data_IF_405721968950
#
_entry.id   IF_405721968950
#
_cell.length_a   1.000
_cell.length_b   1.000
_cell.length_c   1.000
_cell.angle_alpha   90.00
_cell.angle_beta   90.00
_cell.angle_gamma   90.00
#
_symmetry.space_group_name_H-M   'P 1'
#
loop_
_entity.id
_entity.type
_entity.pdbx_description
1 polymer ?
#
# COMPACT_ATOMS: atom_id res chain seq x y z
N UNK A 1 -30.31 -3.12 4.17
CA UNK A 1 -29.40 -3.31 4.87
C UNK A 1 -28.19 -4.22 4.22
N UNK A 2 -28.47 -5.00 3.61
CA UNK A 2 -27.53 -6.03 2.90
C UNK A 2 -27.51 -6.31 1.46
N UNK A 3 -28.31 -5.07 0.67
CA UNK A 3 -28.29 -4.18 -0.54
C UNK A 3 -27.30 -3.82 -1.01
N UNK A 4 -26.41 -3.09 0.24
CA UNK A 4 -25.49 -2.03 0.00
C UNK A 4 -24.07 -2.50 -0.13
N UNK A 5 -24.22 -3.87 0.15
CA UNK A 5 -22.94 -4.75 0.70
C UNK A 5 -22.39 -5.28 -0.57
N UNK A 6 -23.17 -5.48 -1.41
CA UNK A 6 -22.78 -5.86 -3.07
C UNK A 6 -22.46 -4.54 -4.08
N UNK A 7 -23.32 -3.51 -3.40
CA UNK A 7 -23.55 -2.55 -4.31
C UNK A 7 -21.63 -1.94 -3.70
N UNK A 8 -21.45 -2.07 -2.31
CA UNK A 8 -19.72 -1.64 -1.99
C UNK A 8 -19.12 -2.12 -2.84
N UNK A 9 -19.15 -3.56 -2.92
CA UNK A 9 -18.01 -4.43 -3.62
C UNK A 9 -17.41 -3.92 -4.81
N UNK A 10 -18.50 -4.00 -6.02
CA UNK A 10 -18.19 -3.37 -7.33
C UNK A 10 -18.09 -2.10 -7.32
N UNK A 11 -18.42 -0.94 -6.41
CA UNK A 11 -18.29 0.10 -6.88
C UNK A 11 -17.10 0.79 -5.75
N UNK A 12 -16.28 -0.27 -4.97
CA UNK A 12 -15.06 -0.04 -4.34
C UNK A 12 -14.46 -0.33 -5.48
N UNK A 13 -14.61 -1.84 -6.21
CA UNK A 13 -13.62 -2.15 -7.08
C UNK A 13 -13.86 -1.44 -8.55
N UNK A 14 -14.85 -0.81 -8.82
CA UNK A 14 -14.99 0.07 -10.22
C UNK A 14 -14.00 1.75 -9.11
N UNK A 15 -13.68 2.14 -8.43
CA UNK A 15 -13.75 3.38 -7.89
C UNK A 15 -12.01 3.40 -7.74
N UNK A 16 -11.58 1.94 -6.89
CA UNK A 16 -10.12 1.61 -6.79
C UNK A 16 -9.54 1.33 -8.45
N UNK A 17 -10.14 0.64 -8.96
CA UNK A 17 -9.85 0.47 -10.44
C UNK A 17 -10.03 1.82 -11.46
N UNK A 18 -10.76 2.54 -11.38
CA UNK A 18 -11.10 3.82 -12.11
C UNK A 18 -9.84 5.02 -11.37
N UNK A 19 -9.85 5.00 -9.86
CA UNK A 19 -8.74 5.71 -9.33
C UNK A 19 -7.42 5.18 -9.88
N UNK A 20 -7.29 3.92 -10.04
CA UNK A 20 -6.11 3.73 -10.84
C UNK A 20 -6.32 3.80 -12.04
N UNK A 21 -7.15 4.03 -12.96
CA UNK A 21 -7.58 4.57 -14.22
C UNK A 21 -7.05 6.39 -14.36
N UNK A 22 -7.51 6.71 -13.14
CA UNK A 22 -7.02 7.99 -13.20
C UNK A 22 -5.51 8.29 -11.89
N UNK A 23 -4.96 7.31 -12.01
CA UNK A 23 -3.06 7.55 -11.36
C UNK A 23 -2.96 6.70 -13.22
N UNK A 24 -3.59 6.11 -13.70
CA UNK A 24 -2.92 6.16 -15.22
C UNK A 24 -3.42 7.19 -16.30
N UNK A 25 -4.42 8.10 -16.02
CA UNK A 25 -4.62 9.08 -16.71
C UNK A 25 -3.77 10.64 -16.05
N UNK A 26 -3.13 10.58 -14.86
CA UNK A 26 -2.40 11.52 -14.00
C UNK A 26 -0.62 10.81 -14.33
N UNK A 27 -0.82 9.68 -14.80
CA UNK A 27 0.52 9.32 -15.34
C UNK A 27 0.81 10.41 -16.32
N UNK A 28 0.29 11.20 -17.21
CA UNK A 28 0.96 12.34 -17.58
C UNK A 28 1.26 13.22 -17.06
N UNK A 29 0.61 13.61 -16.30
CA UNK A 29 1.21 14.54 -14.92
C UNK A 29 2.52 14.09 -14.26
N UNK A 30 2.62 12.74 -14.16
CA UNK A 30 3.67 12.18 -13.78
C UNK A 30 4.63 11.50 -14.91
N UNK A 31 4.31 11.91 -16.31
CA UNK A 31 5.21 11.54 -17.35
C UNK A 31 5.70 12.87 -17.76
N UNK A 32 5.53 14.42 -17.27
CA UNK A 32 6.31 15.64 -17.32
C UNK A 32 6.75 15.13 -16.45
N UNK A 33 7.11 15.23 -15.04
CA UNK A 33 7.93 14.59 -14.87
C UNK A 33 9.14 13.65 -14.72
N UNK A 34 8.48 12.68 -15.22
CA UNK A 34 8.95 11.80 -15.96
C UNK A 34 9.90 11.57 -17.03
N UNK A 35 8.96 12.75 -17.56
CA UNK A 35 9.87 13.36 -19.37
C UNK A 35 11.10 14.33 -18.95
N UNK A 36 11.18 14.97 -17.80
CA UNK A 36 12.34 15.84 -17.59
C UNK A 36 13.06 15.11 -16.83
N UNK A 37 13.00 14.05 -16.05
CA UNK A 37 13.88 13.13 -15.27
C UNK A 37 14.67 12.05 -16.54
N UNK A 38 13.53 11.73 -17.50
CA UNK A 38 14.13 10.92 -18.55
C UNK A 38 15.13 11.56 -19.47
N UNK A 39 14.80 13.00 -19.73
CA UNK A 39 15.60 13.47 -20.62
C UNK A 39 17.01 13.87 -19.83
N UNK A 40 16.84 13.65 -18.64
CA UNK A 40 18.18 13.58 -17.57
C UNK A 40 19.15 12.41 -17.62
N UNK A 41 18.31 11.31 -17.78
CA UNK A 41 18.36 9.80 -17.07
C UNK A 41 19.13 8.69 -18.63
N UNK A 42 18.08 9.23 -19.93
CA UNK A 42 18.34 8.40 -20.78
C UNK A 42 19.92 8.51 -21.60
N UNK A 43 20.48 9.22 -20.78
CA UNK A 43 22.03 8.88 -21.26
C UNK A 43 22.84 7.92 -20.53
N UNK A 44 22.22 6.86 -19.13
CA UNK A 44 22.56 5.92 -18.75
C UNK A 44 21.60 4.85 -19.37
N UNK A 45 22.50 3.90 -19.36
CA UNK A 45 22.09 2.26 -19.52
C UNK A 45 20.92 1.77 -18.75
N UNK A 46 21.07 2.01 -17.35
CA UNK A 46 20.24 1.92 -16.36
C UNK A 46 18.57 1.84 -16.24
N UNK A 47 18.40 3.15 -17.21
CA UNK A 47 16.99 3.89 -17.84
C UNK A 47 16.29 2.27 -18.59
N UNK A 48 16.93 1.96 -19.54
CA UNK A 48 16.67 0.83 -20.27
C UNK A 48 16.08 -0.41 -19.84
N UNK A 49 17.09 -0.87 -18.51
CA UNK A 49 16.64 -1.83 -17.60
C UNK A 49 15.34 -1.62 -16.79
N UNK A 50 15.41 -0.09 -16.50
CA UNK A 50 14.37 -0.43 -15.45
C UNK A 50 12.96 -0.54 -16.35
N UNK A 51 12.87 0.32 -17.34
CA UNK A 51 11.72 0.31 -18.45
C UNK A 51 11.07 -1.06 -18.32
N UNK A 52 12.08 -1.71 -19.02
CA UNK A 52 11.28 -3.34 -19.21
C UNK A 52 11.15 -4.17 -17.90
N UNK A 53 11.56 -3.77 -16.84
CA UNK A 53 11.20 -4.61 -15.52
C UNK A 53 9.59 -3.34 -15.05
N UNK A 54 9.50 -2.15 -15.25
CA UNK A 54 8.39 -1.80 -14.71
C UNK A 54 7.42 -2.12 -15.46
N UNK A 55 7.04 -3.16 -17.44
CA UNK A 55 6.63 -3.06 -18.24
C UNK A 55 5.98 -4.89 -17.30
N UNK A 56 6.70 -5.56 -16.44
CA UNK A 56 6.78 -6.81 -16.03
C UNK A 56 5.62 -6.54 -14.83
N UNK A 57 5.86 -5.54 -14.46
CA UNK A 57 5.11 -4.91 -12.98
C UNK A 57 3.24 -4.80 -13.68
N UNK A 58 2.85 -4.12 -14.93
CA UNK A 58 1.89 -3.85 -15.00
C UNK A 58 0.95 -4.20 -14.80
N UNK A 59 0.55 -6.16 -14.59
CA UNK A 59 -0.32 -6.76 -14.26
C UNK A 59 -0.62 -6.94 -13.25
N UNK A 60 0.24 -6.57 -12.01
CA UNK A 60 0.10 -6.34 -10.60
C UNK A 60 -0.35 -5.49 -10.42
N UNK A 61 -0.68 -4.28 -11.08
CA UNK A 61 -1.65 -3.32 -10.81
C UNK A 61 -3.13 -4.12 -10.91
N UNK A 62 -3.55 -4.30 -11.79
CA UNK A 62 -5.23 -5.12 -11.88
C UNK A 62 -5.19 -5.79 -10.63
N UNK A 63 -3.93 -6.79 -10.52
CA UNK A 63 -4.27 -7.87 -9.35
C UNK A 63 -4.57 -7.37 -8.04
N UNK A 64 -3.99 -6.18 -7.93
CA UNK A 64 -3.86 -4.93 -6.74
C UNK A 64 -5.12 -5.06 -6.43
N UNK A 65 -5.38 -3.74 -7.76
CA UNK A 65 -6.74 -3.22 -7.69
C UNK A 65 -7.87 -4.09 -6.80
N UNK A 66 -8.45 -5.47 -7.98
CA UNK A 66 -9.08 -6.32 -7.85
C UNK A 66 -8.81 -6.95 -6.01
N UNK A 67 -7.78 -7.11 -5.38
CA UNK A 67 -7.46 -7.80 -4.54
C UNK A 67 -7.83 -6.73 -3.22
N UNK A 68 -7.63 -5.30 -3.43
CA UNK A 68 -8.32 -4.35 -2.18
C UNK A 68 -9.63 -4.43 -2.00
N UNK A 69 -10.71 -4.83 -3.14
CA UNK A 69 -12.00 -5.02 -3.16
C UNK A 69 -12.05 -5.50 -2.26
N UNK A 70 -11.63 -7.30 -2.52
CA UNK A 70 -11.92 -8.61 -1.97
C UNK A 70 -11.80 -8.16 -0.21
N UNK A 71 -9.94 -7.61 0.71
CA UNK A 71 -10.34 -6.87 1.15
C UNK A 71 -11.46 -5.35 1.99
N UNK A 72 -11.44 -5.00 0.89
CA UNK A 72 -12.84 -4.18 2.00
C UNK A 72 -13.76 -4.49 1.72
N UNK A 73 -14.40 -5.40 0.68
CA UNK A 73 -15.57 -5.98 1.30
C UNK A 73 -15.75 -7.41 2.55
N UNK A 74 -14.38 -7.90 2.85
CA UNK A 74 -14.41 -9.01 3.95
C UNK A 74 -14.33 -7.98 4.93
N UNK A 75 -13.52 -7.15 5.13
CA UNK A 75 -13.33 -5.70 6.35
C UNK A 75 -14.63 -5.26 6.77
N UNK A 76 -15.58 -4.89 5.50
CA UNK A 76 -17.20 -4.02 5.94
C UNK A 76 -17.86 -5.19 7.12
N UNK A 77 -17.50 -6.53 6.60
CA UNK A 77 -18.27 -7.79 7.11
C UNK A 77 -17.41 -8.31 8.89
N UNK A 78 -16.30 -7.36 9.06
CA UNK A 78 -15.42 -7.62 10.22
C UNK A 78 -14.82 -9.37 9.76
N UNK A 79 -14.69 -9.78 8.68
CA UNK A 79 -13.89 -11.45 8.40
C UNK A 79 -13.16 -11.29 7.95
N UNK A 80 -11.80 -10.91 8.74
CA UNK A 80 -10.16 -10.76 8.33
C UNK A 80 -9.63 -11.25 8.11
N UNK A 81 -10.29 -13.18 9.07
CA UNK A 81 -9.58 -14.20 8.82
C UNK A 81 -9.06 -14.40 7.71
N UNK A 82 -9.65 -14.94 7.05
CA UNK A 82 -9.60 -15.07 5.72
C UNK A 82 -7.97 -14.58 4.80
N UNK A 83 -8.43 -13.59 5.28
CA UNK A 83 -7.07 -11.86 4.32
C UNK A 83 -6.05 -12.14 5.03
N UNK A 84 -6.07 -12.44 6.59
CA UNK A 84 -4.55 -13.12 7.09
C UNK A 84 -4.16 -14.15 6.43
N UNK A 85 -5.00 -15.32 6.23
CA UNK A 85 -4.26 -16.69 6.10
C UNK A 85 -3.87 -16.53 4.54
N UNK A 86 -4.29 -15.77 3.78
CA UNK A 86 -4.18 -15.78 2.14
C UNK A 86 -3.17 -15.11 2.19
N UNK A 87 -3.11 -13.56 2.83
CA UNK A 87 -1.43 -12.78 3.03
C UNK A 87 -0.62 -14.19 3.13
N UNK A 88 -0.88 -14.73 4.35
CA UNK A 88 0.33 -15.81 4.96
C UNK A 88 0.92 -16.78 3.89
N UNK A 89 -0.16 -17.09 3.65
CA UNK A 89 0.26 -18.40 1.98
C UNK A 89 0.58 -17.38 1.27
N UNK A 90 0.38 -16.57 0.48
CA UNK A 90 1.22 -15.96 -0.65
C UNK A 90 2.71 -15.14 -0.20
N UNK A 91 2.72 -14.94 1.36
CA UNK A 91 4.12 -14.89 1.41
C UNK A 91 4.93 -15.51 1.29
N UNK A 92 4.80 -16.95 1.80
CA UNK A 92 5.26 -17.72 1.67
C UNK A 92 5.62 -18.59 0.27
N UNK A 93 4.27 -18.51 -0.45
CA UNK A 93 5.09 -18.38 -1.44
C UNK A 93 5.82 -17.61 -2.60
N UNK A 94 5.23 -16.39 -2.21
CA UNK A 94 6.32 -15.44 -2.89
C UNK A 94 8.06 -15.17 -2.46
N UNK A 95 8.68 -15.93 -0.98
CA UNK A 95 9.80 -16.41 -1.21
C UNK A 95 9.89 -17.32 -2.03
N UNK A 96 9.28 -18.29 -2.05
CA UNK A 96 9.34 -19.73 -2.98
C UNK A 96 9.55 -19.12 -4.73
N UNK A 97 8.64 -18.33 -5.00
CA UNK A 97 8.94 -17.82 -6.01
C UNK A 97 9.60 -16.89 -6.58
N UNK A 98 10.13 -15.92 -5.61
CA UNK A 98 11.26 -14.73 -5.83
C UNK A 98 12.67 -15.76 -5.89
N UNK A 99 12.83 -17.01 -4.79
CA UNK A 99 13.85 -17.80 -5.56
C UNK A 99 13.89 -18.33 -6.86
N UNK A 100 13.07 -19.41 -6.97
CA UNK A 100 13.28 -19.86 -8.44
C UNK A 100 12.98 -18.87 -9.44
N UNK A 101 12.23 -17.51 -9.32
CA UNK A 101 12.15 -16.68 -10.54
C UNK A 101 13.61 -15.63 -10.92
N UNK A 102 13.65 -15.18 -9.39
CA UNK A 102 14.91 -14.62 -9.44
C UNK A 102 16.16 -14.89 -9.40
N UNK A 103 16.60 -16.12 -8.86
CA UNK A 103 18.15 -16.74 -8.94
C UNK A 103 18.11 -17.90 -9.96
N UNK A 104 17.42 -18.73 -9.89
CA UNK A 104 17.44 -19.88 -10.50
C UNK A 104 17.52 -19.78 -12.45
N UNK A 105 16.36 -18.69 -12.30
CA UNK A 105 15.87 -18.82 -14.13
C UNK A 105 16.59 -18.16 -15.27
N UNK A 106 17.85 -17.19 -14.89
CA UNK A 106 18.23 -16.38 -15.10
C UNK A 106 17.65 -15.40 -15.13
N UNK A 107 16.37 -15.02 -14.88
CA UNK A 107 15.85 -13.38 -15.32
C UNK A 107 16.28 -12.42 -14.31
N UNK A 108 16.86 -12.43 -13.26
CA UNK A 108 17.38 -11.52 -12.24
C UNK A 108 15.91 -10.72 -11.94
N UNK A 109 16.38 -9.60 -12.02
CA UNK A 109 15.34 -8.40 -11.60
C UNK A 109 14.46 -8.60 -12.37
N UNK A 110 13.83 -8.91 -13.41
CA UNK A 110 12.90 -9.21 -14.11
C UNK A 110 12.10 -10.68 -13.38
N UNK A 111 12.91 -11.54 -13.19
CA UNK A 111 12.11 -12.52 -12.14
C UNK A 111 11.50 -12.47 -11.16
N UNK A 112 12.26 -11.36 -10.52
CA UNK A 112 11.88 -10.84 -9.41
C UNK A 112 10.50 -9.82 -9.14
N UNK A 113 9.85 -9.07 -10.51
CA UNK A 113 9.24 -8.54 -10.87
C UNK A 113 8.06 -9.27 -11.26
N UNK A 114 8.41 -10.77 -11.98
CA UNK A 114 7.11 -11.75 -12.46
C UNK A 114 6.73 -12.48 -11.12
N UNK A 115 7.67 -12.13 -10.20
CA UNK A 115 7.36 -13.24 -8.60
C UNK A 115 6.29 -12.71 -7.90
N UNK A 116 6.37 -10.99 -7.85
CA UNK A 116 5.58 -9.87 -7.63
C UNK A 116 4.00 -10.53 -8.17
N UNK A 117 4.14 -10.38 -9.50
CA UNK A 117 2.98 -10.32 -10.35
C UNK A 117 1.88 -11.80 -9.81
N UNK A 118 2.86 -12.98 -9.80
CA UNK A 118 2.35 -14.34 -9.62
C UNK A 118 1.89 -14.01 -8.32
N UNK A 119 2.52 -13.44 -7.43
CA UNK A 119 1.76 -13.40 -6.10
C UNK A 119 0.60 -12.24 -5.25
N UNK A 120 0.81 -11.31 -6.14
CA UNK A 120 -0.64 -10.68 -6.12
C UNK A 120 -2.03 -11.39 -6.99
N UNK A 121 -1.31 -12.25 -7.92
CA UNK A 121 -2.88 -13.00 -8.69
C UNK A 121 -3.06 -14.22 -7.59
N UNK A 122 -2.33 -14.91 -6.74
CA UNK A 122 -2.60 -16.06 -6.17
C UNK A 122 -3.43 -15.66 -5.03
N UNK A 123 -2.78 -14.39 -4.26
CA UNK A 123 -3.26 -13.84 -3.06
C UNK A 123 -5.20 -13.13 -3.21
N UNK A 124 -5.20 -12.96 -4.67
CA UNK A 124 -6.63 -12.58 -5.35
C UNK A 124 -7.75 -13.85 -5.72
N UNK A 125 -6.78 -14.88 -6.43
CA UNK A 125 -7.49 -15.84 -6.48
C UNK A 125 -7.75 -16.92 -5.47
N UNK A 126 -7.31 -16.77 -3.83
CA UNK A 126 -7.63 -17.68 -3.06
C UNK A 126 -8.82 -16.84 -2.12
N UNK A 127 -8.93 -14.99 -2.56
CA UNK A 127 -9.86 -14.82 -2.12
C UNK A 127 -10.60 -13.87 -2.30
N UNK A 128 -10.69 -14.39 -3.79
CA UNK A 128 -12.15 -14.96 -4.75
C UNK A 128 -12.58 -16.17 -4.54
N UNK A 129 -11.82 -16.90 -4.64
CA UNK A 129 -12.64 -18.50 -4.00
C UNK A 129 -12.98 -18.38 -2.70
N UNK A 130 -12.43 -17.61 -1.29
CA UNK A 130 -13.07 -17.78 0.09
C UNK A 130 -14.57 -17.19 -0.27
N UNK A 131 -14.26 -16.27 -0.72
CA UNK A 131 -15.66 -14.77 -0.84
C UNK A 131 -16.94 -15.90 -2.23
N UNK A 132 -16.40 -16.62 -2.93
CA UNK A 132 -17.49 -17.14 -3.67
C UNK A 132 -18.00 -18.68 -3.43
N UNK A 133 -17.24 -19.53 -2.29
CA UNK A 133 -17.44 -20.81 -1.46
C UNK A 133 -18.01 -20.59 -0.50
N UNK A 134 -17.37 -19.88 0.48
CA UNK A 134 -17.58 -19.68 1.47
C UNK A 134 -19.26 -18.92 2.59
N UNK A 135 -19.75 -20.32 2.76
CA UNK A 135 -21.67 -19.84 3.09
C UNK A 135 -21.69 -18.56 4.43
N UNK A 136 -20.35 -18.37 4.80
CA UNK A 136 -20.46 -16.65 5.74
C UNK A 136 -20.69 -15.41 4.69
N UNK A 137 -20.22 -15.35 3.01
CA UNK A 137 -20.14 -14.69 2.08
C UNK A 137 -21.70 -15.22 1.50
N UNK A 138 -22.32 -16.11 1.45
CA UNK A 138 -23.67 -16.46 0.69
C UNK A 138 -24.15 -15.33 0.89
N UNK A 139 -24.94 -14.98 1.60
CA UNK A 139 -26.13 -14.05 1.71
C UNK A 139 -25.80 -12.46 1.06
N UNK A 140 -24.59 -12.33 1.04
CA UNK A 140 -24.02 -11.38 0.60
C UNK A 140 -22.85 -10.68 -0.58
N UNK A 141 -22.85 -12.03 -1.32
CA UNK A 141 -22.30 -12.24 -2.35
C UNK A 141 -23.06 -12.99 -3.79
N UNK A 142 -24.11 -12.49 -4.10
CA UNK A 142 -24.99 -12.53 -5.10
C UNK A 142 -24.66 -12.75 -6.42
N UNK A 143 -23.67 -12.61 -6.67
CA UNK A 143 -23.09 -12.71 -8.36
C UNK A 143 -22.57 -11.10 -8.38
N UNK A 144 -22.32 -11.15 -10.06
CA UNK A 144 -22.61 -9.89 -10.76
C UNK A 144 -23.97 -9.34 -10.90
N UNK A 145 -23.93 -8.01 -10.84
CA UNK A 145 -25.22 -7.31 -11.23
C UNK A 145 -24.42 -6.22 -12.17
N UNK A 146 -25.50 -5.63 -12.44
CA UNK A 146 -26.15 -4.33 -13.17
C UNK A 146 -26.05 -2.83 -12.13
N UNK A 147 -26.93 -3.07 -11.12
CA UNK A 147 -27.52 -2.44 -10.31
C UNK A 147 -26.07 -2.26 -9.51
N UNK A 148 -24.95 -3.01 -9.67
CA UNK A 148 -23.31 -2.46 -9.24
C UNK A 148 -23.04 -0.91 -10.01
N UNK A 149 -23.87 -0.64 -11.42
CA UNK A 149 -23.45 0.58 -11.70
C UNK A 149 -24.39 1.48 -11.56
N UNK A 150 -25.29 1.61 -10.70
CA UNK A 150 -26.42 2.44 -10.38
C UNK A 150 -25.44 3.45 -8.95
N UNK A 151 -25.79 4.50 -9.05
CA UNK A 151 -24.88 5.23 -7.97
C UNK A 151 -23.37 5.31 -8.33
N UNK A 152 -22.58 5.16 -9.25
CA UNK A 152 -21.47 5.18 -9.93
C UNK A 152 -20.92 6.49 -9.11
N UNK A 153 -21.81 7.85 -9.66
CA UNK A 153 -21.38 9.33 -9.81
C UNK A 153 -20.90 9.76 -8.29
N UNK A 154 -22.43 9.40 -7.24
CA UNK A 154 -21.96 9.40 -5.79
C UNK A 154 -21.13 8.95 -5.13
N UNK A 155 -20.91 7.65 -5.36
CA UNK A 155 -18.91 7.20 -5.31
C UNK A 155 -17.76 7.97 -5.64
N UNK A 156 -17.70 8.17 -7.09
CA UNK A 156 -16.86 8.97 -7.54
C UNK A 156 -16.59 10.58 -6.93
N UNK A 157 -17.59 10.82 -6.17
CA UNK A 157 -17.44 12.49 -5.85
C UNK A 157 -16.70 11.82 -4.34
N UNK A 158 -16.99 11.19 -3.58
CA UNK A 158 -15.87 10.40 -2.36
C UNK A 158 -14.52 10.23 -2.97
N UNK A 159 -14.29 9.06 -3.71
CA UNK A 159 -13.39 8.55 -4.00
C UNK A 159 -12.22 9.48 -4.90
N UNK A 160 -12.90 9.91 -5.90
CA UNK A 160 -11.50 11.25 -6.43
C UNK A 160 -11.02 12.30 -5.47
N UNK A 161 -11.38 12.76 -4.77
CA UNK A 161 -10.64 13.46 -3.54
C UNK A 161 -9.67 12.88 -2.25
N UNK A 162 -10.51 11.54 -2.03
CA UNK A 162 -9.37 10.76 -1.09
C UNK A 162 -7.93 10.74 -2.12
N UNK A 163 -8.83 9.94 -3.11
CA UNK A 163 -7.84 9.56 -4.32
C UNK A 163 -7.03 10.42 -4.65
N UNK A 164 -6.77 11.61 -4.79
CA UNK A 164 -5.85 12.93 -4.87
C UNK A 164 -5.54 13.20 -3.93
N UNK A 165 -5.86 12.67 -2.62
CA UNK A 165 -5.27 13.79 -1.23
C UNK A 165 -4.04 12.34 -0.86
N UNK A 166 -4.22 11.30 -1.30
CA UNK A 166 -3.09 9.80 -1.53
C UNK A 166 -2.42 9.62 -1.74
N UNK A 167 -2.20 10.53 -3.47
CA UNK A 167 -1.39 10.14 -4.81
C UNK A 167 -0.97 11.39 -4.22
N UNK A 168 -1.14 12.69 -3.81
CA UNK A 168 -0.48 13.71 -3.41
C UNK A 168 0.60 13.90 -2.36
N UNK A 169 0.05 13.21 -1.29
CA UNK A 169 1.15 12.75 -0.14
C UNK A 169 2.43 11.76 -0.95
N UNK A 170 1.88 10.69 -1.51
CA UNK A 170 3.34 10.13 -2.37
C UNK A 170 4.07 11.22 -3.21
N UNK A 171 3.56 11.31 -3.84
CA UNK A 171 3.91 12.34 -4.66
C UNK A 171 5.23 13.02 -4.16
N UNK A 172 4.59 13.89 -3.21
CA UNK A 172 5.37 14.62 -2.24
C UNK A 172 6.49 14.20 -1.97
N UNK A 173 6.26 13.15 -1.38
CA UNK A 173 7.46 11.94 -0.88
C UNK A 173 8.88 11.58 -2.00
N UNK A 174 7.87 11.02 -3.20
CA UNK A 174 8.91 10.91 -3.92
C UNK A 174 9.90 12.15 -4.74
N UNK A 175 9.20 13.40 -5.22
CA UNK A 175 9.84 14.47 -4.86
C UNK A 175 10.44 14.99 -4.13
N UNK A 176 10.66 14.54 -3.07
CA UNK A 176 11.70 15.08 -1.91
C UNK A 176 13.24 13.90 -2.51
N UNK A 177 12.78 12.44 -2.56
CA UNK A 177 14.04 11.34 -2.78
C UNK A 177 14.82 12.23 -3.85
N UNK A 178 13.76 13.06 -4.99
CA UNK A 178 14.44 13.01 -6.61
C UNK A 178 15.15 14.46 -6.08
N UNK A 179 15.07 15.19 -5.31
CA UNK A 179 15.52 16.65 -4.95
C UNK A 179 16.76 16.40 -4.14
N UNK A 180 16.73 15.34 -2.87
CA UNK A 180 17.97 14.76 -2.54
C UNK A 180 18.90 14.87 -3.63
N UNK A 181 18.66 14.06 -4.68
CA UNK A 181 19.48 13.52 -5.88
C UNK A 181 20.55 14.86 -6.03
N UNK A 182 19.81 15.97 -5.57
CA UNK A 182 20.30 17.01 -6.50
C UNK A 182 21.12 18.46 -5.66
N UNK A 183 21.54 17.27 -3.94
CA UNK A 183 21.98 18.01 -3.19
C UNK A 183 24.01 17.87 -3.41
N UNK A 184 24.58 18.30 -2.53
CA UNK A 184 26.25 18.29 -2.59
C UNK A 184 26.44 17.12 -2.58
N UNK A 185 26.05 15.83 -1.46
CA UNK A 185 26.32 14.90 -1.71
C UNK A 185 25.18 13.45 -2.18
N UNK A 186 25.16 13.64 -3.27
CA UNK A 186 23.84 13.23 -3.84
C UNK A 186 23.56 11.05 -3.80
N UNK A 187 24.51 10.85 -3.40
CA UNK A 187 24.68 9.34 -3.58
C UNK A 187 24.35 9.26 -1.72
N UNK A 188 24.96 10.26 -0.93
CA UNK A 188 24.69 9.84 0.64
C UNK A 188 23.32 10.11 1.40
N UNK A 189 22.84 11.51 0.96
CA UNK A 189 21.83 12.12 0.59
C UNK A 189 20.29 11.22 0.38
N UNK A 190 20.70 10.62 -0.68
CA UNK A 190 19.24 10.30 -1.18
C UNK A 190 19.58 8.41 -0.74
N UNK A 191 20.91 8.13 -0.09
CA UNK A 191 20.61 6.96 0.58
C UNK A 191 19.80 7.16 2.09
N UNK A 192 20.52 7.94 2.48
CA UNK A 192 19.89 8.10 3.93
C UNK A 192 18.43 8.06 4.09
N UNK A 193 18.06 9.24 2.92
CA UNK A 193 16.69 9.34 2.48
C UNK A 193 15.59 8.20 2.23
N UNK A 194 16.40 7.76 1.71
CA UNK A 194 15.44 6.48 1.04
C UNK A 194 15.62 5.10 2.48
N UNK A 195 16.05 4.70 2.79
CA UNK A 195 16.56 4.21 3.96
C UNK A 195 15.27 4.70 5.39
N UNK A 196 14.87 5.83 5.40
CA UNK A 196 14.44 6.80 6.59
C UNK A 196 13.43 6.91 5.77
N UNK A 197 12.68 6.72 4.73
CA UNK A 197 11.20 6.73 4.35
C UNK A 197 10.98 5.24 4.38
N UNK A 198 11.64 4.55 3.88
CA UNK A 198 11.62 3.01 3.94
C UNK A 198 11.02 2.65 4.94
N UNK A 199 11.54 3.30 6.01
CA UNK A 199 11.34 2.78 7.72
C UNK A 199 10.29 3.75 8.25
N UNK A 200 9.80 4.89 8.02
CA UNK A 200 8.72 5.33 8.39
C UNK A 200 7.71 4.60 7.72
N UNK A 201 7.70 4.03 6.32
CA UNK A 201 6.60 3.27 5.73
C UNK A 201 6.30 1.87 6.42
N UNK A 202 7.36 1.47 6.90
CA UNK A 202 7.37 0.34 7.66
C UNK A 202 6.68 0.03 9.05
N UNK A 203 6.72 1.22 9.68
CA UNK A 203 6.22 1.96 10.74
C UNK A 203 5.04 2.68 10.72
N UNK A 204 4.65 2.71 9.91
CA UNK A 204 3.00 3.87 9.27
C UNK A 204 2.08 2.32 9.02
N UNK A 205 2.06 0.93 8.68
CA UNK A 205 1.76 0.26 8.55
C UNK A 205 0.88 0.15 9.71
N UNK A 206 1.33 0.06 10.54
CA UNK A 206 0.58 -0.49 12.08
C UNK A 206 -0.85 0.48 12.18
N UNK A 207 -0.27 1.66 12.29
CA UNK A 207 -1.73 3.57 12.39
C UNK A 207 -2.53 3.14 11.38
N UNK A 208 -1.73 2.82 10.14
CA UNK A 208 -2.61 2.62 8.75
C UNK A 208 -3.56 1.38 8.92
N UNK A 209 -3.16 -0.23 9.52
CA UNK A 209 -4.15 -0.84 9.79
C UNK A 209 -5.32 -0.65 10.83
N UNK A 210 -4.74 0.08 12.17
CA UNK A 210 -5.48 0.70 13.37
C UNK A 210 -6.84 1.54 12.37
N UNK A 211 -6.31 2.30 11.63
CA UNK A 211 -6.74 3.30 11.01
C UNK A 211 -8.52 2.75 10.12
N UNK A 212 -8.17 1.86 8.84
CA UNK A 212 -8.81 0.66 8.63
C UNK A 212 -9.58 0.12 9.59
N UNK A 213 -9.05 -0.55 10.92
CA UNK A 213 -10.61 -1.12 11.43
C UNK A 213 -10.89 -0.18 12.54
N UNK A 214 -10.37 0.84 12.70
CA UNK A 214 -11.48 1.90 13.82
C UNK A 214 -12.90 2.26 12.11
N UNK A 215 -12.03 2.57 11.10
CA UNK A 215 -13.18 3.12 9.94
C UNK A 215 -14.15 2.29 10.04
N UNK A 216 -13.79 0.59 9.55
CA UNK A 216 -14.82 -0.30 9.51
C UNK A 216 -15.64 -0.44 10.87
N UNK A 217 -15.57 -0.06 11.99
CA UNK A 217 -15.57 -0.60 13.92
C UNK A 217 -16.85 1.19 13.41
N UNK A 218 -16.47 2.43 13.31
CA UNK A 218 -17.49 3.47 13.34
C UNK A 218 -18.49 3.58 12.35
N UNK A 219 -17.78 3.23 11.04
CA UNK A 219 -19.07 2.76 10.50
C UNK A 219 -20.51 2.23 10.14
N UNK A 220 -19.66 0.68 10.96
CA UNK A 220 -20.79 -0.56 11.47
C UNK A 220 -21.59 0.28 12.38
N UNK A 221 -21.35 0.74 13.85
CA UNK A 221 -21.84 1.44 14.93
C UNK A 221 -22.70 2.62 14.27
N UNK A 222 -22.43 3.63 13.12
CA UNK A 222 -23.26 4.41 12.88
C UNK A 222 -24.41 3.61 11.85
N UNK A 223 -23.92 2.85 11.15
CA UNK A 223 -24.86 2.50 10.13
C UNK A 223 -26.35 1.88 11.05
N UNK A 224 -25.68 1.28 12.11
CA UNK A 224 -26.78 0.37 13.46
C UNK A 224 -27.33 1.34 13.86
N UNK A 225 -27.16 2.76 14.19
CA UNK A 225 -27.90 3.49 14.88
C UNK A 225 -27.36 3.90 15.88
N UNK A 226 -25.81 3.42 16.11
CA UNK A 226 -25.51 3.51 17.92
C UNK A 226 -23.87 4.86 17.90
N UNK A 227 -24.57 5.76 17.95
CA UNK A 227 -23.33 6.79 17.76
C UNK A 227 -22.60 7.08 18.78
N UNK A 228 -23.49 6.49 20.44
CA UNK A 228 -22.33 6.62 21.41
C UNK A 228 -21.34 5.51 21.14
N UNK A 229 -21.69 3.94 21.13
CA UNK A 229 -20.79 2.94 20.16
C UNK A 229 -19.88 3.63 19.34
N UNK A 230 -20.89 4.25 18.66
CA UNK A 230 -19.42 4.95 17.15
C UNK A 230 -17.97 6.09 17.85
N UNK A 231 -18.76 6.69 18.89
CA UNK A 231 -17.85 8.41 19.24
C UNK A 231 -16.65 6.56 20.52
N UNK A 232 -16.97 5.87 21.55
CA UNK A 232 -16.06 5.15 21.93
C UNK A 232 -15.32 4.59 20.80
N UNK A 233 -15.59 3.66 19.74
CA UNK A 233 -14.63 3.00 18.87
C UNK A 233 -13.52 4.70 18.59
N UNK A 234 -13.99 5.51 17.73
CA UNK A 234 -13.52 6.42 17.90
C UNK A 234 -12.51 6.47 18.59
N UNK A 235 -12.54 7.05 19.92
CA UNK A 235 -11.51 7.23 21.21
C UNK A 235 -10.66 6.09 21.54
N UNK A 236 -11.18 4.99 21.12
CA UNK A 236 -10.25 3.76 21.90
C UNK A 236 -9.39 3.94 20.60
N UNK A 237 -9.29 4.22 19.56
CA UNK A 237 -8.38 4.30 18.36
C UNK A 237 -7.46 5.26 18.68
N UNK A 238 -8.06 6.43 19.04
CA UNK A 238 -7.02 7.36 19.13
C UNK A 238 -5.98 6.64 20.36
N UNK A 239 -6.33 6.36 21.65
CA UNK A 239 -5.46 6.36 22.43
C UNK A 239 -4.38 5.51 21.79
N UNK A 240 -5.41 3.72 21.54
CA UNK A 240 -4.14 2.85 20.79
C UNK A 240 -3.02 3.54 19.80
N UNK A 241 -3.78 4.64 18.55
CA UNK A 241 -2.60 5.54 18.22
C UNK A 241 -1.61 6.20 18.51
N UNK A 242 -1.60 6.62 19.51
CA UNK A 242 -1.14 7.65 20.81
C UNK A 242 0.06 6.91 21.47
N UNK A 243 -0.59 5.31 21.73
CA UNK A 243 0.38 4.42 22.44
C UNK A 243 1.50 3.94 21.42
N UNK A 244 0.74 3.28 20.39
CA UNK A 244 1.49 2.70 19.39
C UNK A 244 2.51 4.04 19.15
N UNK A 245 2.36 5.10 18.66
CA UNK A 245 3.60 5.74 18.07
C UNK A 245 4.73 6.04 19.18
N UNK A 246 4.19 6.22 20.72
CA UNK A 246 5.42 6.29 21.84
C UNK A 246 6.32 5.11 22.10
N UNK A 247 5.50 3.71 21.26
CA UNK A 247 6.77 2.39 21.49
C UNK A 247 7.35 2.25 20.41
N UNK A 248 6.87 3.03 19.37
CA UNK A 248 7.12 3.37 18.03
C UNK A 248 8.51 3.98 18.08
N UNK A 249 8.24 5.11 18.49
CA UNK A 249 9.01 6.54 19.12
C UNK A 249 10.69 5.88 19.98
N UNK A 250 10.33 4.78 21.53
CA UNK A 250 10.87 4.27 21.76
C UNK A 250 11.97 2.99 20.93
N UNK A 251 11.40 1.88 20.21
CA UNK A 251 11.88 1.17 19.50
C UNK A 251 12.69 1.76 18.36
N UNK A 252 12.96 2.84 18.13
CA UNK A 252 13.37 3.64 16.98
C UNK A 252 14.39 4.19 17.42
N UNK A 253 14.05 5.06 18.54
CA UNK A 253 15.45 5.29 19.44
C UNK A 253 16.59 4.07 20.09
N UNK A 254 16.22 3.49 20.28
CA UNK A 254 17.04 1.72 20.88
C UNK A 254 17.52 1.58 19.70
N UNK A 255 17.35 1.22 18.53
CA UNK A 255 17.71 0.57 17.70
C UNK A 255 18.53 1.07 16.86
N UNK A 256 18.77 2.90 16.97
CA UNK A 256 19.05 3.57 16.09
C UNK A 256 20.56 3.34 15.49
N UNK A 257 21.23 3.16 16.29
CA UNK A 257 22.65 2.54 15.48
C UNK A 257 22.80 1.10 15.09
N UNK A 258 22.10 0.60 15.05
CA UNK A 258 22.05 -0.52 14.27
C UNK A 258 21.30 -1.07 13.31
N UNK A 259 20.21 -0.39 13.21
CA UNK A 259 19.26 -0.48 12.61
C UNK A 259 19.95 0.22 10.62
N UNK A 260 20.75 0.69 10.81
CA UNK A 260 21.44 1.42 9.46
C UNK A 260 22.35 0.20 8.94
N UNK A 261 22.45 -0.54 9.83
CA UNK A 261 23.41 -1.79 9.04
C UNK A 261 22.40 -2.71 8.23
N UNK A 262 21.12 -3.05 8.63
CA UNK A 262 20.33 -3.66 7.46
C UNK A 262 20.14 -3.16 6.04
N UNK A 263 20.91 -2.34 5.83
CA UNK A 263 20.34 -1.89 4.58
C UNK A 263 21.54 -1.36 3.93
N UNK A 264 23.18 -0.68 4.53
CA UNK A 264 24.02 -0.43 4.27
C UNK A 264 25.50 -0.69 4.91
N UNK A 265 26.55 -1.01 4.33
CA UNK A 265 28.02 -1.27 5.47
C UNK A 265 28.94 -0.34 5.25
N UNK A 266 28.29 1.10 4.43
CA UNK A 266 28.82 2.25 4.84
C UNK A 266 28.77 3.39 6.14
N UNK A 267 29.85 3.35 7.04
CA UNK A 267 29.57 4.46 8.06
C UNK A 267 29.32 5.42 7.99
N UNK A 268 29.76 5.91 7.08
CA UNK A 268 28.99 7.59 7.54
C UNK A 268 26.99 7.49 6.95
N UNK A 269 26.74 6.41 5.86
CA UNK A 269 25.04 6.21 6.28
C UNK A 269 24.82 6.01 7.12
N UNK A 270 25.23 5.07 8.16
CA UNK A 270 24.65 4.01 9.10
C UNK A 270 24.52 5.35 10.13
N UNK A 271 25.97 6.36 10.33
CA UNK A 271 26.00 7.28 11.34
C UNK A 271 24.78 8.74 11.13
N UNK A 272 24.42 8.84 9.66
CA UNK A 272 23.50 9.58 8.90
C UNK A 272 22.18 9.01 9.79
N UNK A 273 21.76 7.72 8.78
CA UNK A 273 20.43 7.26 9.91
C UNK A 273 20.44 7.28 10.78
N UNK A 274 20.98 6.90 11.55
CA UNK A 274 21.21 6.67 13.27
C UNK A 274 20.29 8.20 13.83
N UNK A 275 21.02 9.32 12.85
CA UNK A 275 20.23 10.69 13.34
C UNK A 275 18.91 10.78 12.89
N UNK A 276 18.51 10.65 11.59
CA UNK A 276 17.38 10.66 11.37
C UNK A 276 16.39 9.57 11.88
N UNK A 277 16.75 8.75 12.42
CA UNK A 277 15.92 7.98 13.21
C UNK A 277 15.21 8.82 14.56
N UNK A 278 16.18 9.61 15.44
CA UNK A 278 15.70 10.58 16.17
C UNK A 278 14.85 11.41 15.65
N UNK A 279 14.52 12.43 14.95
CA UNK A 279 14.17 13.03 14.14
C UNK A 279 12.75 12.61 13.83
N UNK A 280 12.75 10.94 13.13
CA UNK A 280 11.35 10.43 12.73
C UNK A 280 10.93 9.86 13.99
N UNK A 281 11.49 9.65 14.86
CA UNK A 281 10.74 9.12 16.30
C UNK A 281 10.39 10.21 17.04
N UNK A 282 10.31 11.16 16.72
CA UNK A 282 9.97 12.91 17.24
C UNK A 282 8.46 12.84 16.55
N UNK A 283 8.83 12.72 14.73
CA UNK A 283 7.44 12.95 14.19
C UNK A 283 6.22 11.71 14.31
N UNK A 284 6.79 10.63 14.81
CA UNK A 284 5.77 9.78 14.72
C UNK A 284 4.89 9.73 16.72
N UNK A 285 5.48 10.43 16.95
CA UNK A 285 4.79 11.18 18.72
C UNK A 285 3.86 11.90 18.46
#
# INVERSE_FOLDING_TARGET
MVQSSIICLVSICKGQCLFFYWLVFLWPAFGLMQGIFSYYLDKIRKYQLKQEVMRYMIPTIFAFALLQCHNRFLQARNNVIPMMFSAGITTLLHIFTCWILGFKSGLGNKGAALANVISYWINLLLLAGYVRISPSCKNTWTGFSKEAFHDIWKYMRLAIPSAVMLCLEIWSFEMMVLLSGLLPNPKLETSVLSISLNTCAMVYMIPLGLSGATSVRVSNELGAGRPQAARLAATTAVLLVATEGVVAAIVLISVRKLWGYCYSTEEEVVGYVAEMLVLLAGSTS
#
